data_IF_428849486764
#
_entry.id   IF_428849486764
#
_cell.length_a   1.000
_cell.length_b   1.000
_cell.length_c   1.000
_cell.angle_alpha   90.00
_cell.angle_beta   90.00
_cell.angle_gamma   90.00
#
_symmetry.space_group_name_H-M   'P 1'
#
loop_
_entity.id
_entity.type
_entity.pdbx_description
1 polymer ?
#
# COMPACT_ATOMS: atom_id res chain seq x y z
N UNK A 1 9.86 -0.45 -8.66
CA UNK A 1 8.64 -1.88 -8.71
C UNK A 1 7.78 -1.80 -9.86
N UNK A 2 6.58 -0.87 -9.62
CA UNK A 2 6.09 -0.50 -10.74
C UNK A 2 6.75 -0.40 -12.00
N UNK A 3 7.44 1.08 -11.87
CA UNK A 3 8.12 0.91 -13.16
C UNK A 3 9.04 -0.20 -13.97
N UNK A 4 8.83 -0.52 -12.80
CA UNK A 4 10.07 -2.55 -13.43
C UNK A 4 9.48 -3.51 -13.66
N UNK A 5 7.96 -3.45 -13.90
CA UNK A 5 7.08 -4.31 -14.28
C UNK A 5 6.38 -5.14 -13.01
N UNK A 6 6.86 -5.17 -12.36
CA UNK A 6 6.02 -5.64 -10.68
C UNK A 6 4.77 -5.31 -10.17
N UNK A 7 3.50 -6.22 -10.51
CA UNK A 7 2.26 -5.26 -10.01
C UNK A 7 1.76 -6.74 -9.31
N UNK A 8 2.27 -7.77 -8.67
CA UNK A 8 1.97 -8.36 -7.71
C UNK A 8 1.61 -7.81 -6.63
N UNK A 9 0.51 -7.67 -5.67
CA UNK A 9 0.55 -6.80 -4.69
C UNK A 9 1.31 -7.53 -3.56
N UNK A 10 1.77 -8.54 -3.80
CA UNK A 10 2.60 -9.07 -2.72
C UNK A 10 4.03 -8.73 -2.76
N UNK A 11 5.04 -8.65 -3.34
CA UNK A 11 6.17 -7.79 -2.89
C UNK A 11 5.66 -6.50 -2.79
N UNK A 12 5.00 -5.50 -3.46
CA UNK A 12 4.56 -4.08 -3.32
C UNK A 12 4.09 -3.99 -2.08
N UNK A 13 3.51 -4.27 -1.45
CA UNK A 13 2.86 -4.21 0.09
C UNK A 13 4.55 -4.69 1.23
N UNK A 14 5.15 -5.64 0.42
CA UNK A 14 6.29 -6.33 1.57
C UNK A 14 7.27 -4.51 1.29
N UNK A 15 7.41 -4.32 0.50
CA UNK A 15 8.32 -3.04 0.30
C UNK A 15 8.20 -2.01 0.81
N UNK A 16 6.34 -1.08 1.16
CA UNK A 16 6.03 -0.83 1.66
C UNK A 16 6.09 -1.01 3.10
N UNK A 17 5.50 -2.04 3.52
CA UNK A 17 5.51 -2.28 4.71
C UNK A 17 7.15 -2.01 5.82
N UNK A 18 8.13 -3.12 4.67
CA UNK A 18 9.25 -2.47 5.22
C UNK A 18 9.84 -1.06 5.09
N UNK A 19 9.41 -0.41 4.55
CA UNK A 19 9.91 1.07 3.98
C UNK A 19 9.14 1.55 6.15
N UNK A 20 7.89 1.41 5.57
CA UNK A 20 6.77 2.19 7.13
C UNK A 20 7.67 1.39 8.14
N UNK A 21 8.08 0.16 8.05
CA UNK A 21 8.50 -0.22 9.48
C UNK A 21 9.80 -0.21 10.10
N UNK A 22 10.88 0.69 9.27
CA UNK A 22 12.26 1.55 9.38
C UNK A 22 12.06 2.38 10.51
N UNK A 23 10.31 3.08 10.25
CA UNK A 23 10.55 4.33 11.12
C UNK A 23 10.38 4.01 12.40
N UNK A 24 10.90 3.81 13.83
CA UNK A 24 10.61 3.15 14.84
C UNK A 24 9.14 3.89 15.74
N UNK A 25 8.50 4.59 15.42
CA UNK A 25 7.39 5.20 16.06
C UNK A 25 6.04 4.34 15.42
N UNK A 26 6.08 3.92 14.08
CA UNK A 26 5.33 3.82 12.71
C UNK A 26 4.61 1.96 13.85
N UNK A 27 3.70 2.19 13.47
CA UNK A 27 2.82 1.13 13.71
C UNK A 27 1.70 1.04 12.53
N UNK A 28 1.49 0.14 11.78
CA UNK A 28 1.35 -0.11 10.50
C UNK A 28 -0.47 -0.78 11.16
N UNK A 29 -1.52 0.33 10.75
CA UNK A 29 -3.23 -0.52 11.12
C UNK A 29 -3.09 -1.19 9.62
N UNK A 30 -3.24 -1.10 7.96
CA UNK A 30 -3.21 -1.61 7.12
C UNK A 30 -2.56 -0.92 6.00
N UNK A 31 -2.12 -1.78 5.07
CA UNK A 31 -1.22 -1.47 3.70
C UNK A 31 -2.37 -2.48 2.99
N UNK A 32 -2.78 -1.94 1.75
CA UNK A 32 -3.65 -2.71 1.36
C UNK A 32 -3.57 -2.61 -0.51
N UNK A 33 -3.42 -3.49 -1.13
CA UNK A 33 -3.44 -2.77 -3.10
C UNK A 33 -5.01 -3.24 -2.97
N UNK A 34 -5.98 -2.31 -3.74
CA UNK A 34 -7.19 -2.38 -4.07
C UNK A 34 -7.43 -1.97 -5.52
N UNK A 35 -9.06 -2.69 -5.95
CA UNK A 35 -9.51 -2.28 -6.76
C UNK A 35 -9.92 -0.79 -6.42
N UNK A 36 -9.69 0.33 -7.27
CA UNK A 36 -10.27 1.65 -7.02
C UNK A 36 -11.59 1.76 -7.25
N UNK A 37 -12.70 1.01 -7.45
CA UNK A 37 -14.06 1.39 -7.51
C UNK A 37 -14.83 0.73 -6.24
N UNK A 38 -14.31 -0.48 -6.00
CA UNK A 38 -15.08 -1.84 -4.97
C UNK A 38 -14.54 -1.85 -3.66
N UNK A 39 -12.91 -0.82 -3.46
CA UNK A 39 -11.97 -1.20 -2.31
C UNK A 39 -11.54 -2.68 -2.21
N UNK A 40 -12.01 -3.25 -2.56
CA UNK A 40 -12.00 -4.62 -2.39
C UNK A 40 -10.29 -4.99 -2.83
N UNK A 41 -9.93 -5.75 -1.89
CA UNK A 41 -8.20 -5.97 -2.16
C UNK A 41 -7.86 -7.28 -3.46
N UNK A 42 -6.82 -6.76 -4.07
CA UNK A 42 -6.31 -7.50 -5.51
C UNK A 42 -4.99 -8.28 -5.71
N UNK A 43 -4.54 -9.12 -6.06
CA UNK A 43 -3.88 -9.69 -6.10
C UNK A 43 -2.57 -9.45 -6.58
N UNK A 44 -3.15 -8.67 -7.91
CA UNK A 44 -2.29 -7.90 -9.32
C UNK A 44 -3.12 -6.87 -9.81
N UNK A 45 -2.43 -5.79 -10.18
CA UNK A 45 -2.83 -4.66 -10.74
C UNK A 45 -3.19 -4.81 -12.47
N UNK A 46 -4.56 -5.19 -12.69
CA UNK A 46 -3.93 -5.24 -14.02
C UNK A 46 -4.17 -3.74 -15.30
N UNK A 47 -4.46 -2.64 -14.26
CA UNK A 47 -5.06 -1.71 -15.13
C UNK A 47 -4.72 -0.73 -14.26
N UNK A 48 -5.47 -0.76 -13.01
CA UNK A 48 -5.09 0.59 -12.41
C UNK A 48 -5.67 -0.35 -10.73
N UNK A 49 -4.87 0.25 -9.53
CA UNK A 49 -5.34 0.04 -8.40
C UNK A 49 -5.01 1.11 -7.38
N UNK A 50 -5.48 0.93 -6.29
CA UNK A 50 -5.40 2.19 -5.22
C UNK A 50 -4.33 1.42 -3.74
N UNK A 51 -3.78 2.00 -3.63
CA UNK A 51 -2.63 1.52 -2.36
C UNK A 51 -3.48 2.31 -1.51
N UNK A 52 -3.83 1.82 -0.32
CA UNK A 52 -4.35 2.12 0.84
C UNK A 52 -3.52 2.04 2.00
N UNK A 53 -3.27 2.97 3.01
CA UNK A 53 -2.13 3.20 3.73
C UNK A 53 -3.01 3.52 5.33
N UNK A 54 -2.80 2.97 6.12
CA UNK A 54 -3.18 3.37 7.64
C UNK A 54 -1.84 2.98 8.56
N UNK A 55 -1.11 4.08 9.02
CA UNK A 55 -0.08 3.91 9.78
C UNK A 55 -0.48 4.66 11.65
N UNK A 56 -0.20 4.32 12.56
CA UNK A 56 -0.13 5.18 13.45
C UNK A 56 1.28 5.40 13.89
N UNK A 57 1.79 6.82 14.08
CA UNK A 57 2.73 7.68 14.80
C UNK A 57 2.77 7.77 15.91
N UNK A 58 3.42 7.37 16.91
CA UNK A 58 3.35 7.73 18.10
C UNK A 58 1.10 7.83 18.82
N UNK A 59 1.00 8.92 18.91
CA UNK A 59 -0.37 9.24 18.74
C UNK A 59 -1.77 9.35 17.98
N UNK A 60 -0.51 9.84 16.96
CA UNK A 60 -1.39 10.37 15.52
C UNK A 60 -1.90 9.71 15.15
N UNK A 61 -2.59 8.87 14.20
CA UNK A 61 -2.78 7.91 13.31
C UNK A 61 -3.12 9.25 12.02
N UNK A 62 -2.37 8.80 10.63
CA UNK A 62 -2.34 9.10 9.76
C UNK A 62 -2.67 8.27 8.82
N UNK A 63 -3.55 8.60 7.43
CA UNK A 63 -4.02 7.74 5.99
C UNK A 63 -3.44 8.49 4.72
N UNK A 64 -3.16 7.66 3.52
CA UNK A 64 -2.48 7.98 2.84
C UNK A 64 -3.42 7.31 1.67
N UNK A 65 -3.28 7.60 0.63
CA UNK A 65 -3.85 6.66 -0.74
C UNK A 65 -2.91 6.91 -1.72
N UNK A 66 -2.45 6.20 -2.67
CA UNK A 66 -1.67 6.25 -4.00
C UNK A 66 -2.69 5.42 -4.75
N UNK A 67 -3.20 6.33 -6.24
CA UNK A 67 -4.08 5.75 -7.21
C UNK A 67 -2.85 5.54 -8.34
N UNK A 68 -2.86 4.38 -8.59
CA UNK A 68 -1.36 3.57 -9.26
C UNK A 68 -2.38 3.02 -10.88
N UNK A 69 -1.64 3.70 -12.05
CA UNK A 69 -2.12 3.42 -13.52
C UNK A 69 -0.83 2.72 -14.00
N UNK A 70 -0.74 1.43 -14.50
CA UNK A 70 -0.10 0.83 -15.40
C UNK A 70 -0.13 0.90 -17.10
#
# INVERSE_FOLDING_TARGET
LIREGIHESGPLLQEVEALIRSEPLARIDYAALCDPASLEPIERIEKEAVLLLAVQIGAVRLLDNLLIHI
#
